data_IF_760918923504
#
_entry.id   IF_760918923504
#
_cell.length_a   1.000
_cell.length_b   1.000
_cell.length_c   1.000
_cell.angle_alpha   90.00
_cell.angle_beta   90.00
_cell.angle_gamma   90.00
#
_symmetry.space_group_name_H-M   'P 1'
#
loop_
_entity.id
_entity.type
_entity.pdbx_description
1 polymer ?
#
# COMPACT_ATOMS: atom_id res chain seq x y z
N UNK A 1 7.97 -11.18 -16.05
CA UNK A 1 7.07 -10.06 -16.06
C UNK A 1 8.59 -9.67 -14.92
N UNK A 2 8.48 -8.32 -14.88
CA UNK A 2 9.12 -8.16 -13.66
C UNK A 2 8.55 -8.25 -12.54
N UNK A 3 7.03 -8.05 -12.32
CA UNK A 3 6.56 -8.02 -10.78
C UNK A 3 5.51 -9.37 -11.21
N UNK A 4 6.47 -11.11 -12.00
CA UNK A 4 5.86 -12.06 -11.46
C UNK A 4 6.01 -12.73 -9.93
N UNK A 5 5.47 -13.59 -9.02
CA UNK A 5 5.22 -14.43 -7.93
C UNK A 5 7.19 -14.69 -7.72
N UNK A 6 7.53 -15.14 -9.27
CA UNK A 6 9.02 -15.76 -9.00
C UNK A 6 9.81 -14.73 -8.69
N UNK A 7 9.81 -13.54 -9.22
CA UNK A 7 10.72 -12.58 -8.95
C UNK A 7 10.39 -11.68 -7.76
N UNK A 8 9.50 -11.69 -7.20
CA UNK A 8 8.74 -10.45 -6.08
C UNK A 8 9.47 -11.84 -4.60
N UNK A 9 8.59 -13.37 -4.64
CA UNK A 9 9.00 -13.57 -3.40
C UNK A 9 10.06 -15.07 -3.51
N UNK A 10 10.17 -15.35 -4.49
CA UNK A 10 10.40 -17.39 -4.36
C UNK A 10 12.26 -16.83 -5.55
N UNK A 11 13.13 -16.06 -6.16
CA UNK A 11 14.22 -16.53 -6.77
C UNK A 11 15.24 -16.36 -5.93
N UNK A 12 16.25 -16.99 -6.37
CA UNK A 12 17.71 -16.19 -5.63
C UNK A 12 18.13 -15.02 -4.59
N UNK A 13 17.59 -13.88 -5.55
CA UNK A 13 17.39 -12.53 -5.39
C UNK A 13 15.90 -12.20 -5.60
N UNK A 14 15.17 -12.66 -4.22
CA UNK A 14 13.82 -11.79 -4.81
C UNK A 14 13.73 -10.25 -4.15
N UNK A 15 13.03 -9.49 -5.32
CA UNK A 15 12.41 -8.15 -5.21
C UNK A 15 12.31 -7.69 -4.01
N UNK A 16 10.74 -8.49 -3.12
CA UNK A 16 10.67 -8.07 -1.95
C UNK A 16 11.76 -7.07 -1.15
N UNK A 17 12.61 -7.33 -0.87
CA UNK A 17 13.64 -6.10 0.04
C UNK A 17 13.63 -4.78 -0.60
N UNK A 18 13.31 -4.96 -1.91
CA UNK A 18 13.81 -3.39 -2.30
C UNK A 18 12.28 -2.64 -2.60
N UNK A 19 11.22 -3.39 -2.80
CA UNK A 19 10.01 -3.12 -2.80
C UNK A 19 9.27 -2.68 -1.62
N UNK A 20 9.81 -3.34 -0.14
CA UNK A 20 9.02 -2.92 0.98
C UNK A 20 10.01 -2.21 1.44
N UNK A 21 11.79 -2.05 1.29
CA UNK A 21 12.64 -1.11 1.76
C UNK A 21 12.66 -1.38 3.86
N UNK A 22 11.71 -2.44 3.94
CA UNK A 22 11.44 -2.83 5.83
C UNK A 22 12.13 -4.62 5.77
N UNK A 23 13.30 -5.00 6.34
CA UNK A 23 13.89 -5.70 6.58
C UNK A 23 13.09 -6.73 7.14
N UNK A 24 12.36 -6.44 8.41
CA UNK A 24 11.77 -7.17 9.36
C UNK A 24 10.21 -8.45 8.59
N UNK A 25 9.63 -6.55 7.87
CA UNK A 25 8.22 -7.17 7.00
C UNK A 25 8.80 -8.05 5.62
N UNK A 26 10.21 -8.23 4.92
CA UNK A 26 10.60 -9.15 4.09
C UNK A 26 11.05 -10.64 4.78
N UNK A 27 11.82 -10.62 5.72
CA UNK A 27 12.41 -11.69 5.97
C UNK A 27 11.35 -12.39 6.67
N UNK A 28 10.68 -11.73 7.43
CA UNK A 28 8.71 -12.91 7.74
C UNK A 28 8.22 -13.12 6.68
N UNK A 29 8.04 -12.57 5.46
CA UNK A 29 7.25 -12.96 4.63
C UNK A 29 7.82 -13.59 4.20
N UNK A 30 9.27 -13.49 3.44
CA UNK A 30 10.29 -14.84 2.35
C UNK A 30 9.87 -15.76 3.10
N UNK A 31 10.13 -15.55 4.55
CA UNK A 31 9.88 -17.03 5.37
C UNK A 31 8.99 -18.07 5.67
N UNK A 32 7.69 -16.94 5.43
CA UNK A 32 6.48 -17.69 5.25
C UNK A 32 6.34 -18.58 3.70
N UNK A 33 6.53 -18.00 2.87
CA UNK A 33 6.94 -18.38 1.49
C UNK A 33 7.57 -19.47 1.47
N UNK A 34 9.33 -19.85 2.31
CA UNK A 34 9.36 -21.06 1.94
C UNK A 34 9.31 -22.04 2.70
N UNK A 35 8.26 -21.23 3.64
CA UNK A 35 7.66 -22.62 4.18
C UNK A 35 6.43 -22.96 3.50
N UNK A 36 5.89 -22.45 2.31
CA UNK A 36 4.52 -23.04 1.69
C UNK A 36 3.47 -22.43 1.78
N UNK A 37 3.73 -21.26 1.95
CA UNK A 37 1.86 -20.32 2.73
C UNK A 37 2.04 -19.68 1.08
N UNK A 38 0.35 -19.53 0.62
CA UNK A 38 -0.18 -18.79 -0.01
C UNK A 38 0.33 -17.56 -0.53
N UNK A 39 0.50 -17.04 -1.73
CA UNK A 39 1.06 -15.59 -2.17
C UNK A 39 -0.42 -15.72 -2.82
N UNK A 40 -1.56 -14.28 -2.50
CA UNK A 40 -2.53 -13.52 -2.65
C UNK A 40 -1.90 -13.21 -3.84
N UNK A 41 -3.00 -12.93 -5.05
CA UNK A 41 -2.73 -12.30 -6.40
C UNK A 41 -2.83 -10.95 -6.26
N UNK A 42 -3.03 -10.19 -5.53
CA UNK A 42 -3.54 -9.05 -5.51
C UNK A 42 -2.29 -8.04 -4.60
N UNK A 43 -0.85 -8.55 -5.20
CA UNK A 43 0.14 -7.59 -4.31
C UNK A 43 0.21 -6.22 -5.65
N UNK A 44 0.78 -5.49 -4.78
CA UNK A 44 1.36 -4.03 -5.73
C UNK A 44 1.33 -2.86 -5.11
N UNK A 45 1.81 -2.31 -5.75
CA UNK A 45 1.88 -0.45 -5.44
C UNK A 45 0.45 -0.05 -5.04
N UNK A 46 0.15 0.54 -3.57
CA UNK A 46 -0.61 1.50 -3.05
C UNK A 46 -0.40 2.55 -2.50
N UNK A 47 -1.45 2.65 -2.39
CA UNK A 47 -1.54 4.25 -1.14
C UNK A 47 -1.82 3.84 0.18
N UNK A 48 -1.41 4.05 0.78
CA UNK A 48 -1.06 4.45 2.41
C UNK A 48 -1.33 5.56 3.01
N UNK A 49 -2.39 5.91 3.94
CA UNK A 49 -2.61 6.94 4.38
C UNK A 49 -2.38 7.15 5.75
N UNK A 50 -1.74 7.86 7.10
CA UNK A 50 -1.81 7.94 7.84
C UNK A 50 -2.96 8.77 8.37
N UNK A 51 -3.45 7.75 10.03
CA UNK A 51 -4.63 8.32 10.97
C UNK A 51 -4.39 9.70 11.16
N UNK A 52 -3.24 9.76 11.50
CA UNK A 52 -3.10 11.27 12.56
C UNK A 52 -2.44 12.29 11.99
N UNK A 53 -2.20 12.16 10.36
CA UNK A 53 -0.96 13.35 9.50
C UNK A 53 -1.77 13.30 8.25
N UNK A 54 -1.54 14.18 7.38
CA UNK A 54 -1.47 14.23 6.31
C UNK A 54 -1.06 13.94 5.17
N UNK A 55 0.13 12.90 5.36
CA UNK A 55 0.86 12.13 4.73
C UNK A 55 0.19 10.72 3.97
N UNK A 56 0.57 10.62 2.47
CA UNK A 56 0.33 9.53 1.88
C UNK A 56 1.54 9.12 1.39
N UNK A 57 1.42 7.96 1.14
CA UNK A 57 2.78 7.28 0.73
C UNK A 57 2.31 6.19 0.03
N UNK A 58 3.14 5.83 -0.94
CA UNK A 58 3.07 4.68 -1.91
C UNK A 58 4.42 4.12 -1.16
N UNK A 59 3.62 2.31 -0.91
CA UNK A 59 4.19 1.45 -0.50
C UNK A 59 3.83 0.22 -0.99
N UNK A 60 4.56 -0.79 -1.14
CA UNK A 60 4.00 -2.05 -1.71
C UNK A 60 3.10 -3.06 -0.83
N UNK A 61 2.03 -3.85 -1.39
CA UNK A 61 1.22 -3.81 -0.95
C UNK A 61 1.65 -5.77 -1.19
N UNK A 62 1.16 -6.62 -0.46
CA UNK A 62 1.00 -7.94 -0.41
C UNK A 62 0.26 -8.62 0.67
N UNK A 63 0.28 -9.96 0.22
CA UNK A 63 -0.23 -11.32 1.19
C UNK A 63 0.08 -12.31 0.92
N UNK A 64 0.85 -12.97 2.28
CA UNK A 64 0.72 -14.17 2.77
C UNK A 64 0.47 -15.02 3.39
N UNK A 65 -0.10 -16.07 2.58
CA UNK A 65 -1.44 -16.98 4.07
C UNK A 65 -1.74 -15.73 4.92
N UNK A 66 -1.80 -15.36 6.33
CA UNK A 66 -2.69 -14.66 6.93
C UNK A 66 -1.61 -13.34 7.32
N UNK A 67 -0.44 -12.91 6.89
CA UNK A 67 0.32 -12.11 7.12
C UNK A 67 -0.18 -11.16 6.06
N UNK A 68 0.04 -9.77 6.51
CA UNK A 68 0.05 -8.48 5.73
C UNK A 68 0.85 -7.79 6.03
N UNK A 69 1.65 -6.81 5.42
CA UNK A 69 2.42 -6.10 6.13
C UNK A 69 1.91 -4.74 6.63
N UNK A 70 2.62 -4.51 7.99
CA UNK A 70 2.27 -3.16 8.43
C UNK A 70 3.24 -1.90 8.57
N UNK A 71 3.13 -0.99 8.24
CA UNK A 71 3.47 -0.55 7.53
C UNK A 71 2.91 0.94 8.61
N UNK A 72 4.69 1.40 9.58
CA UNK A 72 4.40 2.47 10.57
C UNK A 72 4.68 4.45 9.79
N UNK A 73 3.83 4.74 10.08
CA UNK A 73 4.16 6.47 9.76
C UNK A 73 5.79 7.02 10.34
N UNK A 74 6.48 7.26 9.29
CA UNK A 74 8.14 7.96 10.08
C UNK A 74 7.82 8.59 10.36
N UNK A 75 6.61 9.75 11.15
CA UNK A 75 6.68 11.10 11.59
C UNK A 75 5.88 10.30 12.65
N UNK A 76 4.78 9.73 13.10
CA UNK A 76 3.96 9.75 14.53
C UNK A 76 4.19 8.12 14.81
N UNK A 77 4.61 7.40 13.80
CA UNK A 77 4.24 6.02 14.22
C UNK A 77 3.21 5.22 14.46
N UNK A 78 1.94 5.82 14.16
CA UNK A 78 1.28 5.33 13.76
C UNK A 78 1.33 4.41 12.48
N UNK A 79 0.21 3.28 12.93
CA UNK A 79 -0.08 1.95 11.43
C UNK A 79 -0.59 2.99 10.46
N UNK A 80 0.03 3.11 9.03
CA UNK A 80 -0.48 3.60 8.22
C UNK A 80 -1.65 2.43 7.86
N UNK A 81 -2.71 3.04 7.13
CA UNK A 81 -4.04 2.50 6.50
C UNK A 81 -3.90 2.44 4.97
N UNK A 82 -4.48 1.65 4.26
CA UNK A 82 -4.62 0.88 2.85
C UNK A 82 -5.68 1.83 2.87
N UNK A 83 -5.55 2.94 1.75
CA UNK A 83 -6.62 3.94 0.91
C UNK A 83 -7.12 3.30 -0.65
N UNK A 84 -8.29 3.60 -1.42
CA UNK A 84 -8.52 3.27 -2.41
C UNK A 84 -9.44 4.20 -3.36
N UNK A 85 -8.80 5.12 -4.18
CA UNK A 85 -10.04 5.76 -5.28
C UNK A 85 -11.21 5.42 -5.00
N UNK A 86 -11.74 6.42 -4.51
CA UNK A 86 -13.34 6.44 -4.46
C UNK A 86 -13.71 7.83 -4.97
N UNK A 87 -14.93 7.71 -5.85
CA UNK A 87 -15.55 8.55 -6.56
C UNK A 87 -16.28 9.73 -6.31
N UNK A 88 -15.42 11.17 -6.30
CA UNK A 88 -15.92 12.07 -6.10
C UNK A 88 -16.73 12.88 -7.01
N UNK A 89 -17.16 14.53 -6.94
CA UNK A 89 -17.70 15.31 -7.56
C UNK A 89 -16.97 15.47 -9.31
N UNK A 90 -17.77 15.84 -10.19
CA UNK A 90 -17.04 15.85 -11.16
C UNK A 90 -15.37 16.80 -11.22
N UNK A 91 -14.33 16.05 -12.04
CA UNK A 91 -13.16 16.61 -11.90
C UNK A 91 -12.52 16.61 -10.71
N UNK A 92 -13.10 15.67 -9.60
CA UNK A 92 -12.55 15.31 -8.36
C UNK A 92 -12.79 13.84 -7.77
N UNK A 93 -11.81 13.09 -7.17
CA UNK A 93 -11.49 12.40 -6.35
C UNK A 93 -11.48 12.12 -4.87
N UNK A 94 -11.59 11.19 -4.06
CA UNK A 94 -11.85 10.74 -2.75
C UNK A 94 -11.13 9.55 -2.83
N UNK A 95 -10.15 9.59 -1.25
CA UNK A 95 -9.41 8.49 -0.82
C UNK A 95 -10.53 7.74 -0.02
N UNK A 96 -10.82 6.72 -0.01
CA UNK A 96 -11.47 5.80 1.24
C UNK A 96 -10.51 4.72 1.66
N UNK A 97 -10.97 4.80 3.09
CA UNK A 97 -9.74 3.73 3.80
C UNK A 97 -10.61 2.36 3.39
N UNK A 98 -9.52 1.32 3.30
CA UNK A 98 -10.43 0.17 2.90
C UNK A 98 -10.89 -0.86 4.12
N UNK A 99 -10.20 -0.36 5.32
CA UNK A 99 -10.59 -1.17 6.69
C UNK A 99 -11.50 -0.46 7.71
N UNK A 100 -12.02 1.09 7.67
CA UNK A 100 -13.41 1.62 8.05
C UNK A 100 -14.18 2.71 6.86
N UNK A 101 -14.73 2.72 7.34
CA UNK A 101 -16.39 3.78 6.47
C UNK A 101 -15.80 5.01 6.80
N UNK A 102 -14.68 5.74 6.47
CA UNK A 102 -14.38 6.84 6.38
C UNK A 102 -13.67 7.47 5.23
N UNK A 103 -13.85 8.57 4.62
CA UNK A 103 -12.56 9.01 3.74
C UNK A 103 -11.82 9.90 4.63
N UNK A 104 -10.30 9.66 3.85
CA UNK A 104 -9.57 10.89 4.56
C UNK A 104 -9.65 12.22 3.85
N UNK A 105 -9.45 12.95 4.58
CA UNK A 105 -9.55 14.09 5.04
C UNK A 105 -8.54 15.23 5.20
N UNK A 106 -7.84 16.29 4.28
CA UNK A 106 -6.84 17.14 4.30
C UNK A 106 -7.17 17.71 5.86
N UNK A 107 -6.09 17.35 7.05
CA UNK A 107 -6.16 17.90 8.12
C UNK A 107 -5.63 19.36 8.71
N UNK A 108 -5.29 20.22 7.19
CA UNK A 108 -5.35 21.64 7.47
C UNK A 108 -6.54 22.28 6.30
N UNK A 109 -7.56 21.65 6.21
CA UNK A 109 -8.79 22.16 5.62
C UNK A 109 -10.08 21.53 5.53
N UNK A 110 -10.02 20.41 6.50
CA UNK A 110 -10.84 19.14 6.48
C UNK A 110 -11.53 18.60 5.11
N UNK A 111 -11.39 19.05 3.96
CA UNK A 111 -12.18 18.50 2.77
C UNK A 111 -11.41 17.21 2.31
N UNK A 112 -12.40 16.39 2.11
CA UNK A 112 -12.17 15.04 1.31
C UNK A 112 -11.95 14.63 0.10
N UNK A 113 -12.22 15.56 -0.78
CA UNK A 113 -11.95 16.27 -2.34
C UNK A 113 -10.47 16.55 -2.58
N UNK A 114 -9.97 15.23 -3.38
CA UNK A 114 -9.14 15.87 -4.34
C UNK A 114 -8.98 16.45 -5.67
N UNK A 115 -8.70 17.42 -6.45
CA UNK A 115 -8.75 17.80 -7.85
C UNK A 115 -7.73 17.34 -8.60
N UNK A 116 -8.78 16.42 -9.46
CA UNK A 116 -7.98 15.74 -10.24
C UNK A 116 -6.89 16.44 -12.14
N UNK A 117 -6.00 16.71 -11.56
CA UNK A 117 -5.13 17.65 -12.27
C UNK A 117 -4.26 17.25 -13.53
N UNK A 118 -4.35 15.86 -13.29
CA UNK A 118 -3.56 15.22 -14.77
C UNK A 118 -3.58 13.60 -14.93
N UNK A 119 -4.49 13.09 -15.98
CA UNK A 119 -4.44 11.94 -16.24
C UNK A 119 -2.81 11.34 -17.20
N UNK A 120 -2.42 10.69 -16.40
CA UNK A 120 -1.40 9.74 -17.03
C UNK A 120 -2.09 8.37 -17.81
N UNK A 121 -1.88 8.50 -18.79
CA UNK A 121 -1.95 6.96 -20.04
C UNK A 121 -0.86 6.00 -19.44
N UNK A 122 -1.26 5.20 -18.59
CA UNK A 122 0.21 4.23 -18.54
C UNK A 122 0.10 3.03 -19.33
N UNK A 123 0.64 3.59 -20.43
CA UNK A 123 0.43 2.42 -21.49
C UNK A 123 2.10 1.69 -21.07
#
# INVERSE_FOLDING_TARGET
MLYSVENIFEGDEPLLPELVGDEKITQQALELVKNGATIEENYGHSLYACPEDFYLFDKFYFQVGDFEPEYHCPYCQSVLERVNFAKGSAGKTRLKFLKQDKFWQCPRCGNDEMIEYSFGNWD
#
